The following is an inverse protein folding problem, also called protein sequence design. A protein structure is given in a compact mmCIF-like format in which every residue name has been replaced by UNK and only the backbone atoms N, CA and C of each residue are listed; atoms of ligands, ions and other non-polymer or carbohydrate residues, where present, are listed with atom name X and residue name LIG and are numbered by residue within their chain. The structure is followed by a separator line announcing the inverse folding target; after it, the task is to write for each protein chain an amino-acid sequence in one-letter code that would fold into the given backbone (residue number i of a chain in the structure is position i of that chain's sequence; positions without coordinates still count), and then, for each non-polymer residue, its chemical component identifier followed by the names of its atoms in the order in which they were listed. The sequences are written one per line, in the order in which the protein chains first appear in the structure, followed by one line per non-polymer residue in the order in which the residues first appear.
data_IF_660599741544
#
_entry.id   IF_660599741544
#
_cell.length_a   1.000
_cell.length_b   1.000
_cell.length_c   1.000
_cell.angle_alpha   90.00
_cell.angle_beta   90.00
_cell.angle_gamma   90.00
#
_symmetry.space_group_name_H-M   'P 1'
#
loop_
_entity.id
_entity.type
_entity.pdbx_description
1 polymer ?
#
# COMPACT_ATOMS: atom_id res chain seq x y z
N UNK A 1 -17.37 -2.05 -3.19
CA UNK A 1 -18.87 -2.62 -2.80
C UNK A 1 -19.06 -3.18 -4.17
N UNK A 2 -19.63 -4.48 -3.65
CA UNK A 2 -20.44 -5.66 -4.22
C UNK A 2 -22.11 -5.09 -4.70
N UNK A 3 -22.25 -5.28 -5.93
CA UNK A 3 -23.81 -5.49 -6.08
C UNK A 3 -23.72 -6.72 -6.38
N UNK A 4 -25.03 -7.40 -5.66
CA UNK A 4 -26.04 -8.48 -5.85
C UNK A 4 -26.70 -8.50 -6.87
N UNK A 5 -26.91 -9.46 -8.04
CA UNK A 5 -28.33 -9.18 -8.32
C UNK A 5 -28.96 -10.59 -8.72
N UNK A 6 -30.17 -11.22 -7.89
CA UNK A 6 -30.36 -12.78 -7.81
C UNK A 6 -29.00 -13.25 -7.26
N UNK A 7 -28.31 -14.54 -8.28
CA UNK A 7 -27.60 -15.65 -7.62
C UNK A 7 -25.76 -14.88 -8.41
N UNK A 8 -26.40 -14.09 -8.70
CA UNK A 8 -24.83 -13.08 -9.32
C UNK A 8 -24.25 -11.69 -7.98
N UNK A 9 -23.00 -11.65 -8.02
CA UNK A 9 -22.30 -10.70 -7.76
C UNK A 9 -21.62 -10.22 -8.66
N UNK A 10 -21.93 -9.08 -8.39
CA UNK A 10 -21.17 -7.61 -9.35
C UNK A 10 -19.85 -7.14 -8.47
N UNK A 11 -18.58 -6.80 -8.55
CA UNK A 11 -17.70 -6.18 -8.38
C UNK A 11 -17.91 -4.21 -8.68
N UNK A 12 -18.96 -3.92 -8.35
CA UNK A 12 -19.26 -2.22 -8.90
C UNK A 12 -18.16 -1.18 -9.12
N UNK A 13 -17.46 -1.29 -7.79
CA UNK A 13 -16.79 -0.59 -7.36
C UNK A 13 -15.72 -0.99 -6.66
N UNK A 14 -14.27 -0.53 -6.81
CA UNK A 14 -13.20 -0.80 -6.17
C UNK A 14 -11.74 0.01 -6.08
N UNK A 15 -11.31 0.72 -5.45
CA UNK A 15 -10.05 1.03 -5.30
C UNK A 15 -8.82 0.17 -4.92
N UNK A 16 -7.64 0.28 -5.40
CA UNK A 16 -6.23 -0.38 -4.97
C UNK A 16 -5.02 0.19 -4.86
N UNK A 17 -4.24 -0.28 -4.90
CA UNK A 17 -2.85 0.34 -4.75
C UNK A 17 -2.75 1.89 -3.96
N UNK A 18 -2.38 2.94 -5.00
CA UNK A 18 -1.80 4.23 -4.33
C UNK A 18 -3.51 4.77 -3.92
N UNK A 19 -4.58 4.20 -4.24
CA UNK A 19 -5.75 4.84 -4.40
C UNK A 19 -5.88 4.73 -2.56
N UNK A 20 -5.76 3.73 -2.23
CA UNK A 20 -6.29 3.38 -0.84
C UNK A 20 -5.32 3.90 0.16
N UNK A 21 -3.99 4.85 -0.33
CA UNK A 21 -3.17 5.46 0.30
C UNK A 21 -3.76 6.45 1.17
N UNK A 22 -4.66 7.13 0.87
CA UNK A 22 -5.16 8.21 1.66
C UNK A 22 -6.53 8.18 2.58
N UNK A 23 -6.79 6.45 2.68
CA UNK A 23 -7.59 5.85 3.84
C UNK A 23 -6.90 5.43 4.70
N UNK A 24 -5.98 5.64 4.90
CA UNK A 24 -4.60 4.92 5.79
C UNK A 24 -4.09 6.34 6.39
N UNK A 25 -3.21 6.44 7.64
CA UNK A 25 -2.53 7.51 8.19
C UNK A 25 -1.08 7.23 7.93
N UNK A 26 -0.53 6.12 7.76
CA UNK A 26 0.72 5.43 7.26
C UNK A 26 1.34 6.25 6.52
N UNK A 27 0.77 5.84 5.61
CA UNK A 27 1.61 6.51 3.64
C UNK A 27 2.03 7.99 4.03
N UNK A 28 0.73 8.94 4.33
CA UNK A 28 0.90 10.51 4.47
C UNK A 28 1.59 10.99 5.53
N UNK A 29 1.76 9.99 6.98
CA UNK A 29 2.64 10.05 7.77
C UNK A 29 3.97 10.05 7.38
N UNK A 30 4.77 8.96 6.52
CA UNK A 30 6.06 9.28 6.44
C UNK A 30 6.49 9.71 5.24
N UNK A 31 5.54 10.25 4.39
CA UNK A 31 5.98 10.86 3.26
C UNK A 31 6.14 12.68 4.33
N UNK A 32 6.17 12.72 5.26
CA UNK A 32 6.80 13.96 6.07
C UNK A 32 7.78 13.89 6.99
N UNK A 33 8.55 12.69 7.25
CA UNK A 33 9.59 12.26 7.74
C UNK A 33 10.58 12.20 6.74
N UNK A 34 12.02 12.62 7.40
CA UNK A 34 13.12 12.66 7.04
C UNK A 34 13.35 12.17 5.59
N UNK A 35 13.32 10.93 5.85
CA UNK A 35 13.83 9.88 4.77
C UNK A 35 12.36 9.22 3.73
N UNK A 36 11.54 10.44 3.93
CA UNK A 36 9.87 10.11 3.01
C UNK A 36 9.85 8.23 3.01
N UNK A 37 9.24 7.56 1.95
CA UNK A 37 9.30 6.32 1.26
C UNK A 37 10.41 5.79 1.12
N UNK A 38 11.38 6.36 0.60
CA UNK A 38 12.62 5.69 0.30
C UNK A 38 12.75 4.89 -1.07
N UNK A 39 11.12 4.72 -1.70
CA UNK A 39 10.92 4.43 -3.10
C UNK A 39 11.40 4.88 -4.52
N UNK A 40 11.82 3.96 -5.59
CA UNK A 40 12.47 4.06 -6.22
C UNK A 40 11.87 5.68 -7.41
N UNK A 41 10.80 5.73 -7.18
CA UNK A 41 9.71 6.74 -7.72
C UNK A 41 10.33 8.09 -7.17
N UNK A 42 10.76 8.18 -5.96
CA UNK A 42 10.88 9.39 -5.01
C UNK A 42 12.26 10.34 -5.19
N UNK A 43 11.90 11.37 -5.27
CA UNK A 43 13.05 12.35 -5.37
C UNK A 43 14.00 12.13 -4.30
N UNK A 44 14.97 12.06 -3.97
CA UNK A 44 15.81 11.69 -2.38
C UNK A 44 16.93 12.16 -3.13
N UNK A 45 17.79 12.86 -2.06
CA UNK A 45 19.17 13.67 -2.04
C UNK A 45 19.80 11.98 -2.49
N UNK A 46 21.42 12.80 -3.00
CA UNK A 46 22.43 11.58 -3.37
C UNK A 46 23.05 10.94 -1.71
N UNK A 47 22.98 9.67 -1.71
CA UNK A 47 23.20 8.76 -1.02
C UNK A 47 22.57 8.14 -0.25
N UNK A 48 20.99 8.80 -0.19
CA UNK A 48 19.51 8.33 0.67
C UNK A 48 19.25 7.21 0.15
N UNK A 49 18.99 6.61 1.11
CA UNK A 49 18.31 4.13 1.18
C UNK A 49 17.26 4.66 0.15
N UNK A 50 16.87 3.84 -1.00
CA UNK A 50 15.82 3.65 -1.86
C UNK A 50 15.67 2.09 -2.46
N UNK A 51 14.83 1.64 -2.40
CA UNK A 51 14.74 0.13 -3.19
C UNK A 51 13.49 0.68 -4.08
N UNK A 52 13.26 -0.50 -4.34
CA UNK A 52 12.30 -0.85 -5.58
C UNK A 52 10.61 -0.69 -4.87
N UNK A 53 10.01 -0.13 -5.95
CA UNK A 53 8.41 0.49 -5.06
C UNK A 53 7.66 -0.89 -4.74
N UNK A 54 7.60 -0.39 -3.36
CA UNK A 54 6.49 -1.31 -2.71
C UNK A 54 7.57 -2.24 -2.20
N UNK A 55 8.68 -2.65 -2.16
CA UNK A 55 9.49 -3.69 -1.40
C UNK A 55 9.73 -3.33 -0.40
N UNK A 56 9.55 -2.14 0.49
CA UNK A 56 9.42 -2.29 2.25
C UNK A 56 8.44 -2.54 2.56
N UNK A 57 7.51 -3.27 2.20
CA UNK A 57 6.56 -3.67 2.94
C UNK A 57 5.72 -5.33 3.05
N UNK A 58 5.34 -5.74 3.54
CA UNK A 58 5.14 -7.13 3.81
C UNK A 58 3.87 -7.38 2.90
N UNK A 59 3.56 -8.30 2.05
CA UNK A 59 2.63 -8.93 1.45
C UNK A 59 1.49 -9.86 1.97
N UNK A 60 0.12 -10.19 1.67
CA UNK A 60 -0.65 -10.93 2.39
C UNK A 60 -0.04 -11.73 3.03
N UNK A 61 0.22 -13.14 2.69
CA UNK A 61 1.21 -14.30 3.24
C UNK A 61 2.13 -13.79 4.55
N UNK A 62 3.16 -12.96 4.13
CA UNK A 62 3.82 -12.26 4.88
C UNK A 62 3.45 -12.10 6.26
N UNK A 63 2.23 -11.23 6.39
CA UNK A 63 1.32 -10.91 7.26
C UNK A 63 0.82 -12.35 8.14
N UNK A 64 -0.14 -13.06 7.16
CA UNK A 64 -0.26 -14.25 7.81
C UNK A 64 0.64 -14.72 8.21
N UNK A 65 2.31 -14.72 7.96
CA UNK A 65 2.75 -15.77 9.13
C UNK A 65 3.19 -15.37 10.11
N UNK A 66 2.84 -14.14 10.90
CA UNK A 66 3.19 -13.38 11.59
C UNK A 66 1.96 -13.56 12.81
N UNK A 67 0.60 -13.64 12.14
CA UNK A 67 -0.74 -13.68 13.20
C UNK A 67 -0.99 -15.03 12.92
N UNK A 68 -1.31 -16.09 11.79
CA UNK A 68 -2.04 -17.14 12.10
C UNK A 68 -1.76 -18.45 12.13
N UNK A 69 -1.60 -18.04 13.86
CA UNK A 69 -1.39 -19.51 14.86
C UNK A 69 -3.25 -19.49 15.04
#
# INVERSE_FOLDING_TARGET
MFLRNSDTVYRTWHTTGRGVEQVSHTFPLIDVLPYGRGEEWQDSPDGWPQGPTYAGWLDSPDVARLYGQ
#
